data_IF_790090631398
#
_entry.id   IF_790090631398
#
_cell.length_a   1.000
_cell.length_b   1.000
_cell.length_c   1.000
_cell.angle_alpha   90.00
_cell.angle_beta   90.00
_cell.angle_gamma   90.00
#
_symmetry.space_group_name_H-M   'P 1'
#
loop_
_entity.id
_entity.type
_entity.pdbx_description
1 polymer ?
#
# COMPACT_ATOMS: atom_id res chain seq x y z
N UNK A 1 -8.91 9.98 -3.59
CA UNK A 1 -8.07 8.79 -2.82
C UNK A 1 -7.98 9.23 -1.58
N UNK A 2 -8.09 8.84 -0.06
CA UNK A 2 -7.26 8.89 1.36
C UNK A 2 -6.49 7.91 1.79
N UNK A 3 -6.11 8.66 2.33
CA UNK A 3 -4.47 8.20 2.92
C UNK A 3 -5.40 6.59 4.16
N UNK A 4 -4.71 5.26 3.69
CA UNK A 4 -5.58 4.45 4.20
C UNK A 4 -6.07 3.41 3.52
N UNK A 5 -6.36 4.01 2.10
CA UNK A 5 -7.34 3.34 1.55
C UNK A 5 -6.24 2.28 0.62
N UNK A 6 -6.86 0.93 0.12
CA UNK A 6 -6.75 -0.19 -1.06
C UNK A 6 -6.93 -0.18 -2.17
N UNK A 7 -5.89 0.06 -3.04
CA UNK A 7 -6.20 0.53 -4.36
C UNK A 7 -5.81 -0.56 -5.21
N UNK A 8 -6.34 -0.99 -6.46
CA UNK A 8 -5.93 -1.32 -7.30
C UNK A 8 -5.19 -0.60 -8.12
N UNK A 9 -3.63 -0.75 -8.62
CA UNK A 9 -2.85 0.56 -9.33
C UNK A 9 -2.57 -0.30 -10.52
N UNK A 10 -2.36 0.67 -11.65
CA UNK A 10 -1.16 0.04 -12.69
C UNK A 10 -0.07 0.61 -12.65
N UNK A 11 0.98 -0.46 -11.97
CA UNK A 11 2.24 0.20 -12.32
C UNK A 11 2.89 0.09 -13.60
N UNK A 12 3.93 1.12 -13.63
CA UNK A 12 4.55 1.76 -14.68
C UNK A 12 5.40 0.40 -15.22
N UNK A 13 5.95 -0.28 -14.18
CA UNK A 13 7.07 -1.09 -14.47
C UNK A 13 7.05 -2.38 -13.13
N UNK A 14 7.59 -3.24 -13.54
CA UNK A 14 7.10 -4.27 -12.50
C UNK A 14 8.23 -4.07 -11.13
N UNK A 15 7.85 -4.74 -10.14
CA UNK A 15 7.84 -4.33 -8.92
C UNK A 15 8.19 -5.34 -8.40
N UNK A 16 9.03 -6.25 -7.83
CA UNK A 16 9.06 -7.10 -7.28
C UNK A 16 9.52 -8.72 -8.59
N UNK A 17 9.32 -9.83 -8.25
CA UNK A 17 9.30 -10.97 -8.98
C UNK A 17 7.98 -11.07 -10.10
N UNK A 18 7.03 -10.56 -9.51
CA UNK A 18 5.69 -10.31 -10.30
C UNK A 18 5.48 -9.90 -11.65
N UNK A 19 4.97 -10.07 -12.30
CA UNK A 19 4.31 -9.98 -13.69
C UNK A 19 4.26 -7.75 -13.40
N UNK A 20 3.53 -7.09 -12.22
CA UNK A 20 3.89 -5.59 -11.61
C UNK A 20 3.33 -5.11 -12.84
N UNK A 21 2.11 -4.88 -13.30
CA UNK A 21 1.43 -3.91 -14.05
C UNK A 21 -0.06 -3.69 -12.95
N UNK A 22 -0.12 -4.92 -12.59
CA UNK A 22 -1.42 -4.81 -11.94
C UNK A 22 -1.14 -4.83 -10.15
N UNK A 23 -1.00 -4.03 -9.41
CA UNK A 23 -0.65 -4.74 -7.87
C UNK A 23 -1.86 -4.00 -7.24
N UNK A 24 -1.73 -4.13 -5.86
CA UNK A 24 -3.05 -3.79 -4.69
C UNK A 24 -1.85 -2.61 -4.20
N UNK A 25 -2.14 -1.74 -3.84
CA UNK A 25 -1.44 -0.41 -2.69
C UNK A 25 -1.81 0.08 -2.00
N UNK A 26 -1.14 -0.10 -0.81
CA UNK A 26 -1.95 1.18 0.41
C UNK A 26 -2.05 2.67 0.22
N UNK A 27 -2.36 3.41 0.32
CA UNK A 27 -2.50 4.97 -0.05
C UNK A 27 -1.71 5.40 1.35
N UNK A 28 -0.85 5.97 1.69
CA UNK A 28 0.39 6.36 2.27
C UNK A 28 0.67 7.71 3.18
N UNK A 29 0.22 8.36 1.67
CA UNK A 29 0.66 10.05 1.67
C UNK A 29 -0.53 10.33 2.34
N UNK A 30 0.08 11.77 2.93
CA UNK A 30 -1.18 12.62 4.29
C UNK A 30 -2.46 12.73 3.16
N UNK A 31 -3.50 13.34 3.86
CA UNK A 31 -5.06 13.96 3.37
C UNK A 31 -4.89 15.42 2.45
N UNK A 32 -3.93 15.78 3.05
CA UNK A 32 -3.76 17.62 2.56
C UNK A 32 -3.27 17.23 0.79
N UNK A 33 -2.42 16.75 1.04
CA UNK A 33 -1.35 15.96 -0.22
C UNK A 33 -1.91 15.98 -1.35
N UNK A 34 -3.00 14.51 -1.28
CA UNK A 34 -4.23 13.77 -1.87
C UNK A 34 -4.93 14.70 -2.06
N UNK A 35 -5.61 15.86 -1.45
CA UNK A 35 -6.39 16.43 -1.99
C UNK A 35 -6.11 18.12 -2.62
N UNK A 36 -5.02 17.99 -2.87
CA UNK A 36 -3.75 18.96 -3.42
C UNK A 36 -3.77 18.79 -4.98
N UNK A 37 -3.14 19.60 -5.67
CA UNK A 37 -2.79 19.24 -7.11
C UNK A 37 -1.67 18.85 -7.25
N UNK A 38 -1.22 18.17 -6.26
CA UNK A 38 -0.19 17.41 -6.75
C UNK A 38 -0.50 16.62 -7.85
N UNK A 39 0.50 15.88 -8.85
CA UNK A 39 -0.22 14.80 -9.25
C UNK A 39 0.26 13.53 -9.24
N UNK A 40 1.15 13.29 -8.07
CA UNK A 40 1.38 11.86 -7.67
C UNK A 40 0.95 11.96 -6.01
N UNK A 41 1.14 10.66 -5.63
CA UNK A 41 0.80 10.19 -4.74
C UNK A 41 1.30 8.86 -4.33
N UNK A 42 2.27 8.79 -3.14
CA UNK A 42 2.77 7.88 -2.51
C UNK A 42 2.02 6.68 -1.69
N UNK A 43 2.52 5.37 -2.27
CA UNK A 43 1.93 4.24 -1.77
C UNK A 43 2.74 2.76 -1.31
N UNK A 44 2.54 1.92 -0.36
CA UNK A 44 3.09 0.77 -0.18
C UNK A 44 2.67 -0.27 -1.11
N UNK A 45 3.52 -0.88 -1.68
CA UNK A 45 3.20 -1.76 -2.39
C UNK A 45 2.35 -2.85 -1.89
N UNK A 46 1.39 -4.01 -1.95
CA UNK A 46 0.78 -4.94 -1.07
C UNK A 46 1.24 -6.41 -1.94
N UNK A 47 1.81 -6.74 -1.63
CA UNK A 47 2.02 -8.05 -2.15
C UNK A 47 1.01 -9.78 -1.39
N UNK A 48 0.65 -10.71 -2.41
CA UNK A 48 0.04 -12.01 -1.38
C UNK A 48 1.67 -13.01 -1.39
N UNK A 49 3.00 -12.76 -1.38
CA UNK A 49 4.02 -13.52 -1.25
C UNK A 49 3.97 -13.09 0.64
N UNK A 50 3.07 -13.93 1.39
CA UNK A 50 3.26 -14.37 2.53
C UNK A 50 4.08 -14.51 3.72
N UNK A 51 5.61 -14.98 2.92
CA UNK A 51 6.73 -15.20 3.39
C UNK A 51 7.81 -13.51 3.73
N UNK A 52 7.02 -12.51 3.34
CA UNK A 52 7.46 -11.53 2.87
C UNK A 52 6.78 -10.47 4.45
N UNK A 53 5.78 -11.26 5.26
CA UNK A 53 5.53 -11.03 6.87
C UNK A 53 6.43 -11.27 8.10
N UNK A 54 7.19 -12.02 7.49
CA UNK A 54 8.50 -11.76 8.35
C UNK A 54 9.78 -10.90 8.07
N UNK A 55 9.38 -9.89 7.68
CA UNK A 55 10.23 -8.83 7.36
C UNK A 55 9.95 -7.54 8.33
N UNK A 56 10.78 -7.03 9.07
CA UNK A 56 10.67 -5.50 10.07
C UNK A 56 9.61 -4.88 9.38
N UNK A 57 8.30 -4.18 10.23
CA UNK A 57 7.77 -3.34 9.83
C UNK A 57 6.91 -4.09 8.96
N UNK A 58 6.54 -5.07 8.25
CA UNK A 58 5.83 -5.40 7.35
C UNK A 58 4.49 -6.25 8.05
N UNK A 59 3.03 -5.95 7.24
CA UNK A 59 1.91 -6.00 8.29
C UNK A 59 1.09 -6.97 7.27
N UNK A 60 0.67 -8.26 7.92
CA UNK A 60 -0.51 -8.67 6.77
C UNK A 60 -0.81 -8.64 7.41
N UNK A 61 -2.47 -8.90 6.47
CA UNK A 61 -3.39 -8.22 6.39
C UNK A 61 -4.64 -9.50 5.71
N UNK A 62 -5.68 -10.25 6.56
CA UNK A 62 -6.72 -11.27 6.03
C UNK A 62 -7.07 -10.34 4.84
N UNK A 63 -8.07 -11.34 4.54
CA UNK A 63 -8.93 -10.69 2.86
C UNK A 63 -9.68 -10.05 3.45
N UNK A 64 -10.44 -10.23 4.91
CA UNK A 64 -11.60 -9.08 5.19
C UNK A 64 -11.42 -8.19 5.74
N UNK A 65 -9.82 -7.57 6.07
CA UNK A 65 -9.06 -6.60 6.32
C UNK A 65 -9.30 -5.78 5.11
N UNK A 66 -7.94 -6.49 4.30
CA UNK A 66 -7.99 -5.50 2.89
C UNK A 66 -8.91 -5.21 1.63
N UNK A 67 -9.77 -6.54 2.04
CA UNK A 67 -10.78 -6.36 0.83
C UNK A 67 -10.61 -7.25 -0.85
N UNK A 68 -8.90 -7.51 -0.15
CA UNK A 68 -8.06 -8.94 -1.28
C UNK A 68 -8.91 -10.23 -1.76
N UNK A 69 -8.70 -10.42 -2.81
CA UNK A 69 -8.78 -11.89 -2.88
C UNK A 69 -7.89 -12.92 -2.15
N UNK A 70 -6.81 -12.61 -1.56
CA UNK A 70 -5.83 -13.04 -1.62
C UNK A 70 -5.03 -12.75 0.72
N UNK A 71 -4.98 -13.26 1.18
CA UNK A 71 -4.32 -12.66 2.41
C UNK A 71 -3.08 -12.38 1.80
N UNK A 72 -2.68 -10.95 2.20
CA UNK A 72 -1.88 -10.37 1.74
C UNK A 72 -0.26 -9.45 2.68
N UNK A 73 0.24 -8.75 2.55
CA UNK A 73 1.05 -8.09 3.09
C UNK A 73 1.49 -6.99 2.46
N UNK A 74 1.19 -5.96 3.15
CA UNK A 74 2.05 -4.47 3.30
C UNK A 74 3.54 -4.49 3.39
N UNK A 75 3.97 -4.10 2.28
CA UNK A 75 5.40 -4.23 2.11
C UNK A 75 5.62 -2.92 2.12
N UNK A 76 6.21 -2.52 3.72
CA UNK A 76 6.41 -0.97 3.83
C UNK A 76 7.92 -0.45 3.46
N UNK A 77 8.84 -1.39 3.26
CA UNK A 77 10.06 -1.42 3.02
C UNK A 77 9.94 -1.15 1.13
N UNK A 78 8.87 -1.31 0.59
CA UNK A 78 8.18 -0.99 -1.19
C UNK A 78 7.48 0.37 -1.26
N UNK A 79 7.96 1.56 -1.16
CA UNK A 79 7.02 2.58 -1.08
C UNK A 79 7.51 3.40 -2.61
N UNK A 80 6.40 3.53 -2.92
CA UNK A 80 6.78 4.07 -4.75
C UNK A 80 5.74 5.55 -4.51
N UNK A 81 6.53 6.38 -5.72
CA UNK A 81 5.50 7.42 -5.88
C UNK A 81 5.47 7.25 -7.44
N UNK A 82 3.62 7.28 -7.31
CA UNK A 82 3.44 7.02 -8.31
C UNK A 82 1.74 8.46 -8.95
N UNK A 83 1.83 8.69 -10.10
CA UNK A 83 0.88 9.40 -10.75
C UNK A 83 -0.50 8.98 -10.41
N UNK A 84 -1.29 10.27 -9.86
CA UNK A 84 -2.23 9.78 -8.92
C UNK A 84 -3.48 8.74 -10.21
N UNK A 85 -3.55 8.99 -11.34
CA UNK A 85 -4.45 8.35 -12.40
C UNK A 85 -3.88 6.85 -12.49
N UNK A 86 -2.86 6.41 -12.23
CA UNK A 86 -2.70 5.21 -11.86
C UNK A 86 -3.56 4.33 -10.92
N UNK A 87 -3.84 5.19 -10.37
CA UNK A 87 -5.23 4.24 -8.95
C UNK A 87 -6.33 4.14 -9.90
N UNK A 88 -6.43 2.90 -9.86
CA UNK A 88 -7.79 2.41 -11.09
C UNK A 88 -9.00 2.09 -10.16
N UNK A 89 -8.88 0.88 -9.42
CA UNK A 89 -10.08 0.78 -8.33
C UNK A 89 -9.79 1.08 -6.98
N UNK A 90 -10.74 1.52 -5.58
CA UNK A 90 -10.76 1.72 -4.03
C UNK A 90 -11.33 0.39 -4.02
N UNK A 91 -10.92 -0.10 -3.40
CA UNK A 91 -11.48 -1.41 -2.85
C UNK A 91 -11.31 -1.43 -1.39
N UNK A 92 -11.00 -0.96 0.05
CA UNK A 92 -11.41 -0.46 1.17
C UNK A 92 -10.57 -0.28 1.93
N UNK A 93 -11.17 0.54 3.01
CA UNK A 93 -9.89 1.68 3.54
C UNK A 93 -9.69 0.62 4.89
N UNK A 94 -8.81 0.68 5.26
CA UNK A 94 -8.15 -0.06 6.70
C UNK A 94 -8.86 0.62 7.61
N UNK A 95 -9.28 -0.34 8.74
CA UNK A 95 -9.38 0.18 9.80
C UNK A 95 -8.17 0.74 10.59
N UNK A 96 -8.39 1.38 11.95
CA UNK A 96 -7.19 1.82 12.72
C UNK A 96 -6.35 0.81 13.10
N UNK A 97 -6.86 -0.47 13.80
CA UNK A 97 -5.15 -0.96 14.46
C UNK A 97 -4.55 -1.54 13.08
N UNK A 98 -5.01 -2.14 11.75
CA UNK A 98 -3.69 -2.21 10.85
C UNK A 98 -3.32 -1.02 10.02
N UNK A 99 -4.02 0.09 10.78
CA UNK A 99 -3.14 1.12 9.46
C UNK A 99 -2.15 1.77 10.93
N UNK A 100 -2.40 1.12 11.99
CA UNK A 100 -1.77 2.37 13.11
C UNK A 100 -0.10 1.01 13.19
N UNK A 101 -0.45 -0.72 12.70
CA UNK A 101 0.62 -0.88 12.69
C UNK A 101 1.86 -0.79 11.58
N UNK A 102 1.02 -0.38 10.08
CA UNK A 102 1.39 0.15 8.54
C UNK A 102 2.48 1.50 9.79
N UNK A 103 2.10 2.19 10.62
CA UNK A 103 2.61 3.59 10.95
C UNK A 103 3.76 2.82 11.64
N UNK A 104 3.60 2.24 12.24
CA UNK A 104 4.58 1.76 12.93
C UNK A 104 5.70 0.71 12.24
N UNK A 105 5.50 0.70 11.08
CA UNK A 105 6.07 -0.19 10.03
C UNK A 105 7.52 0.71 9.47
N UNK A 106 6.81 1.77 9.47
CA UNK A 106 7.04 2.95 8.47
C UNK A 106 7.78 3.79 9.00
N UNK A 107 7.47 3.92 10.42
CA UNK A 107 8.31 4.68 11.18
C UNK A 107 9.77 3.98 11.31
N UNK A 108 9.93 2.40 11.48
CA UNK A 108 11.09 1.44 11.80
C UNK A 108 11.50 1.61 10.29
N UNK A 109 10.99 1.52 9.43
CA UNK A 109 12.28 1.21 8.17
C UNK A 109 12.53 2.80 7.50
N UNK A 110 11.71 3.84 7.62
CA UNK A 110 12.15 5.33 7.19
C UNK A 110 12.91 5.55 9.25
N UNK A 111 12.66 5.30 9.81
CA UNK A 111 13.76 5.66 11.02
C UNK A 111 12.63 7.53 11.27
N UNK A 112 11.88 7.71 11.47
CA UNK A 112 11.33 8.88 11.72
C UNK A 112 10.50 8.88 13.04
#
# INVERSE_FOLDING_TARGET
MKRGEVWWAALPVPIGSGPGLRRPVLVIQANPFNDSRIATVIVAVITSNLALAAAPGNVRLGKAESGLPKPSVVNVSQLVTIDKSLLKSRIRALTAEPMRLVEEGLRLVLAV
#
